data_IF_871852810387
#
_entry.id   IF_871852810387
#
_cell.length_a   1.000
_cell.length_b   1.000
_cell.length_c   1.000
_cell.angle_alpha   90.00
_cell.angle_beta   90.00
_cell.angle_gamma   90.00
#
_symmetry.space_group_name_H-M   'P 1'
#
loop_
_entity.id
_entity.type
_entity.pdbx_description
1 polymer ?
#
# COMPACT_ATOMS: atom_id res chain seq x y z
N UNK A 1 35.61 -71.39 -43.31
CA UNK A 1 36.50 -71.10 -44.71
C UNK A 1 37.52 -69.95 -43.73
N UNK A 2 38.54 -69.67 -44.54
CA UNK A 2 39.49 -70.67 -44.96
C UNK A 2 40.70 -70.56 -44.73
N UNK A 3 41.44 -71.86 -44.37
CA UNK A 3 41.98 -72.78 -44.36
C UNK A 3 42.98 -72.50 -45.61
N UNK A 4 44.50 -72.34 -45.08
CA UNK A 4 45.50 -72.42 -46.53
C UNK A 4 46.46 -72.97 -45.25
N UNK A 5 47.16 -74.20 -44.94
CA UNK A 5 47.69 -75.05 -45.59
C UNK A 5 48.59 -74.73 -47.02
N UNK A 6 50.03 -75.13 -46.90
CA UNK A 6 50.93 -74.68 -47.89
C UNK A 6 51.93 -75.71 -47.51
N UNK A 7 51.40 -76.97 -47.82
CA UNK A 7 51.89 -77.92 -47.85
C UNK A 7 53.03 -78.17 -49.43
N UNK A 8 54.50 -77.91 -49.09
CA UNK A 8 55.01 -77.78 -50.41
C UNK A 8 56.06 -79.60 -49.94
N UNK A 9 55.72 -79.91 -51.18
CA UNK A 9 55.95 -81.24 -51.47
C UNK A 9 57.37 -81.71 -52.20
N UNK A 10 58.42 -81.89 -51.24
CA UNK A 10 59.47 -81.81 -52.63
C UNK A 10 59.98 -82.91 -52.75
N UNK A 11 60.50 -82.99 -54.08
CA UNK A 11 60.73 -84.15 -55.14
C UNK A 11 61.76 -85.08 -54.68
N UNK A 12 62.54 -85.47 -54.36
CA UNK A 12 63.64 -86.89 -53.93
C UNK A 12 63.87 -87.36 -55.43
N UNK A 13 64.49 -87.06 -56.25
CA UNK A 13 66.10 -87.46 -56.31
C UNK A 13 66.94 -87.73 -56.90
N UNK A 14 68.19 -87.16 -57.29
CA UNK A 14 69.15 -88.35 -57.08
C UNK A 14 70.62 -87.80 -56.65
N UNK A 15 71.23 -88.14 -55.72
CA UNK A 15 72.92 -88.28 -56.51
C UNK A 15 74.04 -88.61 -55.07
N UNK A 16 73.81 -89.57 -54.58
CA UNK A 16 75.16 -89.83 -53.95
C UNK A 16 75.31 -91.62 -53.93
N UNK A 17 75.95 -91.94 -54.54
CA UNK A 17 77.32 -93.11 -54.08
C UNK A 17 78.45 -92.31 -53.92
N UNK A 18 79.38 -92.22 -52.67
CA UNK A 18 79.83 -93.05 -51.64
C UNK A 18 79.74 -93.06 -50.44
N UNK A 19 80.12 -93.58 -49.34
CA UNK A 19 80.25 -94.11 -48.06
C UNK A 19 81.68 -92.69 -47.74
N UNK A 20 81.00 -91.81 -46.68
CA UNK A 20 81.87 -91.61 -45.41
C UNK A 20 81.26 -91.31 -44.41
N UNK A 21 80.66 -92.43 -43.76
CA UNK A 21 80.24 -91.90 -42.46
C UNK A 21 80.73 -91.28 -41.51
N UNK A 22 80.35 -89.75 -41.17
CA UNK A 22 80.09 -89.23 -40.42
C UNK A 22 78.73 -89.74 -39.00
N UNK A 23 79.69 -89.96 -37.84
CA UNK A 23 78.24 -90.19 -36.60
C UNK A 23 76.91 -88.94 -36.54
N UNK A 24 75.52 -89.94 -37.22
CA UNK A 24 74.94 -88.73 -36.33
C UNK A 24 74.46 -88.58 -35.62
N UNK A 25 74.82 -87.52 -34.65
CA UNK A 25 74.23 -87.19 -33.65
C UNK A 25 73.27 -86.87 -33.06
N UNK A 26 72.86 -87.77 -32.34
CA UNK A 26 71.48 -88.30 -31.46
C UNK A 26 70.58 -86.28 -31.33
N UNK A 27 69.62 -86.32 -31.67
CA UNK A 27 69.26 -84.75 -31.74
C UNK A 27 67.94 -85.14 -30.92
N UNK A 28 68.64 -84.49 -29.39
CA UNK A 28 68.09 -84.47 -28.35
C UNK A 28 66.43 -83.39 -28.57
N UNK A 29 65.89 -83.30 -28.57
CA UNK A 29 64.53 -82.43 -28.16
C UNK A 29 64.42 -81.45 -26.69
N UNK A 30 64.00 -80.43 -27.10
CA UNK A 30 64.31 -79.91 -25.27
C UNK A 30 63.13 -78.74 -25.69
N UNK A 31 62.40 -78.61 -24.37
CA UNK A 31 61.13 -77.93 -24.47
C UNK A 31 61.74 -76.63 -24.67
N UNK A 32 60.77 -75.82 -25.51
CA UNK A 32 61.08 -74.19 -25.97
C UNK A 32 60.32 -73.43 -24.51
N UNK A 33 60.15 -73.74 -23.84
CA UNK A 33 60.17 -72.89 -22.59
C UNK A 33 60.77 -73.22 -21.58
N UNK A 34 61.82 -73.72 -21.60
CA UNK A 34 63.02 -74.16 -20.87
C UNK A 34 64.23 -73.79 -21.41
N UNK A 35 64.20 -73.33 -22.04
CA UNK A 35 65.72 -72.56 -23.04
C UNK A 35 65.44 -71.03 -22.76
N UNK A 36 66.73 -70.54 -22.45
CA UNK A 36 67.01 -68.90 -22.12
C UNK A 36 67.89 -68.46 -22.73
N UNK A 37 68.39 -67.46 -23.16
CA UNK A 37 69.31 -66.50 -24.31
C UNK A 37 71.02 -67.65 -24.17
N UNK A 38 71.03 -67.98 -22.81
CA UNK A 38 72.48 -68.32 -22.67
C UNK A 38 72.77 -69.74 -22.58
N UNK A 39 71.30 -70.33 -22.50
CA UNK A 39 71.08 -71.99 -22.85
C UNK A 39 71.49 -72.16 -24.10
N UNK A 40 70.96 -71.08 -24.78
CA UNK A 40 70.58 -70.89 -26.47
C UNK A 40 72.16 -71.31 -27.33
N UNK A 41 72.54 -70.13 -26.33
CA UNK A 41 73.75 -69.77 -27.08
C UNK A 41 74.79 -70.69 -26.68
N UNK A 42 74.79 -70.81 -25.35
CA UNK A 42 75.55 -72.68 -25.53
C UNK A 42 75.50 -73.54 -26.15
N UNK A 43 74.47 -73.77 -26.91
CA UNK A 43 74.01 -75.39 -27.44
C UNK A 43 74.31 -74.84 -28.63
N UNK A 44 74.51 -73.54 -29.40
CA UNK A 44 74.92 -73.29 -30.57
C UNK A 44 76.28 -73.14 -30.50
N UNK A 45 76.51 -72.81 -29.47
CA UNK A 45 78.53 -73.01 -29.31
C UNK A 45 79.05 -74.12 -29.22
N UNK A 46 78.05 -75.36 -28.93
CA UNK A 46 78.56 -76.63 -29.05
C UNK A 46 78.91 -77.13 -30.66
N UNK A 47 78.67 -76.46 -31.39
CA UNK A 47 78.27 -77.13 -32.43
C UNK A 47 79.45 -76.35 -33.58
N UNK A 48 80.41 -77.24 -33.81
CA UNK A 48 81.38 -77.19 -34.41
C UNK A 48 81.61 -76.50 -35.77
N UNK A 49 80.60 -76.45 -36.70
CA UNK A 49 80.21 -76.17 -37.69
C UNK A 49 79.63 -74.35 -38.06
N UNK A 50 79.51 -73.58 -36.45
CA UNK A 50 79.20 -72.18 -36.54
C UNK A 50 80.40 -71.32 -36.48
N UNK A 51 80.36 -70.59 -37.10
CA UNK A 51 81.52 -69.72 -36.75
C UNK A 51 81.63 -68.54 -35.61
N UNK A 52 82.01 -68.52 -34.91
CA UNK A 52 82.77 -68.39 -33.60
C UNK A 52 82.20 -66.47 -33.92
N UNK A 53 82.50 -66.10 -34.83
CA UNK A 53 81.83 -64.70 -35.08
C UNK A 53 80.31 -64.27 -34.87
N UNK A 54 79.98 -65.66 -35.79
CA UNK A 54 78.34 -65.42 -35.39
C UNK A 54 77.46 -65.73 -34.31
N UNK A 55 77.96 -66.80 -33.29
CA UNK A 55 77.99 -66.81 -32.15
C UNK A 55 78.37 -65.42 -31.05
N UNK A 56 79.04 -64.79 -31.68
CA UNK A 56 78.93 -63.24 -30.54
C UNK A 56 78.10 -62.20 -31.02
N UNK A 57 77.73 -62.42 -32.33
CA UNK A 57 76.64 -61.74 -33.19
C UNK A 57 75.19 -62.10 -32.17
N UNK A 58 75.40 -63.12 -32.12
CA UNK A 58 73.71 -63.76 -31.58
C UNK A 58 73.86 -63.49 -30.05
N UNK A 59 75.17 -63.70 -29.22
CA UNK A 59 75.19 -63.33 -28.18
C UNK A 59 75.02 -61.63 -27.60
N UNK A 60 75.35 -60.90 -28.50
CA UNK A 60 75.44 -59.30 -28.94
C UNK A 60 73.71 -58.94 -28.88
N UNK A 61 72.64 -59.37 -29.89
CA UNK A 61 71.57 -59.62 -30.13
C UNK A 61 70.15 -60.27 -29.26
N UNK A 62 70.93 -61.12 -28.31
CA UNK A 62 69.78 -61.71 -27.18
C UNK A 62 69.85 -61.00 -26.22
N UNK A 63 71.22 -60.07 -26.02
CA UNK A 63 71.70 -59.63 -24.88
C UNK A 63 70.87 -57.89 -25.13
N UNK A 64 71.08 -57.40 -26.23
CA UNK A 64 70.31 -56.14 -26.93
C UNK A 64 68.80 -56.28 -26.90
N UNK A 65 68.18 -57.80 -27.15
CA UNK A 65 66.49 -58.05 -27.29
C UNK A 65 66.35 -57.62 -25.72
N UNK A 66 66.60 -59.03 -25.00
CA UNK A 66 66.39 -58.83 -23.53
C UNK A 66 66.38 -57.68 -23.38
N UNK A 67 67.31 -57.00 -23.34
CA UNK A 67 67.42 -55.29 -22.78
C UNK A 67 66.33 -54.35 -22.98
N UNK A 68 65.42 -54.23 -24.77
CA UNK A 68 64.95 -54.00 -25.05
C UNK A 68 62.98 -54.68 -24.50
N UNK A 69 63.50 -55.75 -24.15
CA UNK A 69 62.12 -56.32 -23.08
C UNK A 69 62.20 -55.61 -22.20
N UNK A 70 63.08 -55.48 -20.91
CA UNK A 70 63.03 -55.36 -19.92
C UNK A 70 62.42 -53.69 -19.57
N UNK A 71 62.78 -52.81 -20.67
CA UNK A 71 62.96 -51.38 -20.86
C UNK A 71 61.67 -51.30 -20.92
N UNK A 72 60.66 -52.29 -21.88
CA UNK A 72 59.36 -52.02 -22.64
C UNK A 72 58.56 -52.81 -21.41
N UNK A 73 58.58 -53.80 -20.57
CA UNK A 73 58.11 -54.17 -19.41
C UNK A 73 57.92 -53.26 -18.13
N UNK A 74 59.35 -52.55 -18.25
CA UNK A 74 58.88 -51.59 -17.03
C UNK A 74 58.02 -49.86 -17.81
N UNK A 75 58.32 -49.72 -19.21
CA UNK A 75 57.12 -48.63 -19.67
C UNK A 75 56.11 -48.77 -19.70
N UNK A 76 55.38 -50.03 -19.84
CA UNK A 76 54.43 -50.86 -19.36
C UNK A 76 53.69 -50.87 -18.09
N UNK A 77 54.85 -50.93 -17.17
CA UNK A 77 54.22 -51.30 -15.38
C UNK A 77 53.77 -49.86 -15.15
N UNK A 78 54.73 -48.98 -15.25
CA UNK A 78 54.59 -46.96 -15.44
C UNK A 78 53.60 -46.73 -15.88
N UNK A 79 52.77 -46.87 -17.11
CA UNK A 79 51.83 -46.81 -18.15
C UNK A 79 50.83 -47.14 -17.31
N UNK A 80 51.07 -48.49 -16.60
CA UNK A 80 49.70 -48.91 -15.90
C UNK A 80 49.09 -48.12 -14.39
N UNK A 81 50.47 -48.00 -14.12
CA UNK A 81 50.18 -47.27 -12.36
C UNK A 81 49.94 -45.91 -12.77
N UNK A 82 50.41 -45.05 -14.14
CA UNK A 82 49.65 -44.18 -14.39
C UNK A 82 48.17 -43.78 -14.60
N UNK A 83 47.38 -45.14 -15.69
CA UNK A 83 46.19 -45.08 -15.70
C UNK A 83 45.46 -45.42 -14.62
N UNK A 84 46.18 -46.01 -13.51
CA UNK A 84 45.58 -46.10 -12.10
C UNK A 84 45.01 -44.93 -11.32
N UNK A 85 46.62 -44.21 -11.38
CA UNK A 85 46.03 -42.98 -10.97
C UNK A 85 45.44 -41.93 -11.60
N UNK A 86 45.47 -41.88 -12.53
CA UNK A 86 44.57 -41.08 -13.72
C UNK A 86 42.68 -41.70 -13.49
N UNK A 87 42.70 -42.90 -13.07
CA UNK A 87 41.15 -43.48 -12.78
C UNK A 87 40.90 -42.81 -11.41
N UNK A 88 41.82 -43.20 -10.53
CA UNK A 88 41.07 -42.64 -9.22
C UNK A 88 40.83 -41.12 -9.21
N UNK A 89 41.98 -40.28 -9.99
CA UNK A 89 41.40 -39.18 -10.18
C UNK A 89 40.45 -38.42 -10.90
N UNK A 90 40.55 -39.27 -11.83
CA UNK A 90 38.83 -39.34 -12.43
C UNK A 90 37.59 -39.22 -11.50
N UNK A 91 37.41 -40.46 -10.38
CA UNK A 91 36.57 -40.74 -9.73
C UNK A 91 36.36 -39.61 -8.72
N UNK A 92 37.82 -39.22 -8.70
CA UNK A 92 37.51 -38.39 -7.27
C UNK A 92 36.68 -37.13 -7.52
N UNK A 93 37.20 -36.52 -8.27
CA UNK A 93 36.58 -35.26 -9.34
C UNK A 93 34.97 -35.39 -9.56
N UNK A 94 34.35 -36.50 -10.00
CA UNK A 94 33.03 -37.08 -10.36
C UNK A 94 32.61 -36.68 -8.97
N UNK A 95 33.06 -37.33 -8.00
CA UNK A 95 32.34 -37.13 -6.61
C UNK A 95 32.64 -35.80 -6.62
N UNK A 96 33.37 -34.89 -6.35
CA UNK A 96 33.39 -33.72 -6.06
C UNK A 96 32.30 -32.87 -7.06
N UNK A 97 32.34 -33.02 -8.23
CA UNK A 97 31.75 -32.30 -8.86
C UNK A 97 30.14 -32.58 -8.53
N UNK A 98 29.75 -33.78 -8.25
CA UNK A 98 28.17 -34.48 -7.78
C UNK A 98 27.93 -34.26 -6.40
N UNK A 99 28.55 -33.66 -5.33
CA UNK A 99 28.54 -32.61 -4.21
C UNK A 99 28.52 -31.32 -4.62
N UNK A 100 29.10 -30.95 -5.48
CA UNK A 100 29.27 -29.20 -5.78
C UNK A 100 27.94 -29.18 -6.86
N UNK A 101 26.87 -29.68 -7.10
CA UNK A 101 25.93 -29.97 -7.69
C UNK A 101 24.58 -29.80 -7.00
N UNK A 102 25.08 -30.75 -6.18
CA UNK A 102 23.88 -30.96 -5.29
C UNK A 102 23.62 -29.50 -4.43
N UNK A 103 24.92 -28.83 -3.97
CA UNK A 103 25.18 -27.29 -2.95
C UNK A 103 24.82 -26.51 -3.57
N UNK A 104 24.85 -26.55 -5.52
CA UNK A 104 24.45 -25.84 -5.86
C UNK A 104 22.49 -25.73 -6.46
N UNK A 105 21.95 -26.91 -6.35
CA UNK A 105 20.60 -26.85 -6.36
C UNK A 105 20.11 -26.47 -5.21
N UNK A 106 20.67 -27.25 -4.28
CA UNK A 106 20.10 -26.48 -2.61
C UNK A 106 20.14 -24.85 -2.68
N UNK A 107 20.94 -24.17 -2.94
CA UNK A 107 21.62 -22.88 -2.66
C UNK A 107 20.28 -22.49 -4.13
N UNK A 108 19.97 -23.10 -5.19
CA UNK A 108 19.05 -22.30 -5.89
C UNK A 108 17.48 -22.40 -5.05
N UNK A 109 16.90 -23.63 -4.44
CA UNK A 109 16.04 -23.70 -3.96
C UNK A 109 16.00 -22.81 -2.52
N UNK A 110 17.17 -22.09 -1.95
CA UNK A 110 17.17 -21.42 -1.31
C UNK A 110 16.51 -19.90 -1.59
N UNK A 111 17.13 -20.11 -2.72
CA UNK A 111 16.96 -18.44 -3.04
C UNK A 111 15.55 -18.06 -3.57
N UNK A 112 15.01 -19.30 -4.53
CA UNK A 112 13.70 -19.39 -4.70
C UNK A 112 12.44 -19.17 -3.48
N UNK A 113 12.87 -19.45 -2.26
CA UNK A 113 12.37 -19.68 -1.63
C UNK A 113 12.78 -17.75 -0.48
N UNK A 114 13.81 -17.41 -0.84
CA UNK A 114 13.80 -16.34 -0.15
C UNK A 114 12.99 -14.78 -1.21
N UNK A 115 13.38 -15.47 -2.48
CA UNK A 115 12.56 -14.34 -3.57
C UNK A 115 11.38 -14.40 -3.25
N UNK A 116 10.35 -15.99 -3.10
CA UNK A 116 9.18 -15.87 -3.07
C UNK A 116 8.39 -15.30 -1.72
N UNK A 117 9.53 -14.94 -0.56
CA UNK A 117 9.17 -14.19 1.22
C UNK A 117 9.39 -12.61 0.85
N UNK A 118 10.30 -12.43 0.02
CA UNK A 118 10.41 -11.00 -0.29
C UNK A 118 9.43 -10.12 -1.54
N UNK A 119 8.65 -11.21 -2.20
CA UNK A 119 7.45 -10.29 -2.73
C UNK A 119 6.40 -10.73 -1.77
N UNK A 120 5.92 -11.43 -1.23
CA UNK A 120 5.07 -11.52 -0.13
C UNK A 120 5.44 -10.24 0.75
N UNK A 121 6.29 -10.39 1.35
CA UNK A 121 6.27 -8.85 2.34
C UNK A 121 6.36 -7.81 1.71
N UNK A 122 7.10 -7.27 0.53
CA UNK A 122 6.60 -6.29 -0.09
C UNK A 122 5.23 -6.16 -0.99
N UNK A 123 4.47 -6.95 -0.91
CA UNK A 123 3.02 -7.02 -1.34
C UNK A 123 2.09 -6.41 0.47
N UNK A 124 2.61 -7.30 1.35
CA UNK A 124 2.29 -6.78 2.35
C UNK A 124 2.21 -5.34 3.10
N UNK A 125 3.87 -5.00 2.59
CA UNK A 125 4.47 -3.72 2.74
C UNK A 125 3.09 -2.66 1.94
N UNK A 126 2.94 -3.12 0.86
CA UNK A 126 2.30 -2.40 -0.22
C UNK A 126 0.44 -1.92 0.36
N UNK A 127 -0.10 -3.22 1.21
CA UNK A 127 -1.09 -3.33 1.92
C UNK A 127 -1.15 -2.33 3.34
N UNK A 128 -0.01 -2.39 4.04
CA UNK A 128 0.19 -1.36 4.90
C UNK A 128 0.05 0.11 4.40
N UNK A 129 1.17 0.44 3.37
CA UNK A 129 0.81 1.73 3.13
C UNK A 129 -0.37 2.22 2.56
N UNK A 130 -1.08 1.54 2.37
CA UNK A 130 -2.77 1.57 1.53
C UNK A 130 -3.69 2.08 3.40
N UNK A 131 -3.29 0.75 3.94
CA UNK A 131 -4.41 1.15 5.36
C UNK A 131 -3.69 2.24 6.05
N UNK A 132 -2.53 2.94 6.09
CA UNK A 132 -2.42 4.27 7.07
C UNK A 132 -2.97 5.44 6.26
N UNK A 133 -2.72 5.35 4.53
CA UNK A 133 -3.55 6.20 4.00
C UNK A 133 -5.37 6.39 4.25
N UNK A 134 -5.64 5.35 4.17
CA UNK A 134 -7.04 5.39 5.26
C UNK A 134 -7.29 5.99 6.22
N UNK A 135 -6.34 5.52 7.12
CA UNK A 135 -6.92 5.91 8.74
C UNK A 135 -6.30 7.36 8.27
N UNK A 136 -5.55 7.91 7.84
CA UNK A 136 -4.96 9.42 7.93
C UNK A 136 -6.24 10.20 7.17
N UNK A 137 -6.88 9.57 6.05
CA UNK A 137 -8.41 10.22 5.74
C UNK A 137 -9.53 10.38 6.45
N UNK A 138 -9.36 9.18 7.28
CA UNK A 138 -10.63 8.96 8.53
C UNK A 138 -10.33 9.99 9.90
N UNK A 139 -9.22 9.92 9.70
CA UNK A 139 -9.02 11.20 10.86
C UNK A 139 -9.26 12.93 10.56
N UNK A 140 -8.70 13.01 9.37
CA UNK A 140 -9.21 14.50 8.95
C UNK A 140 -11.16 14.18 9.12
N UNK A 141 -11.78 13.21 8.39
CA UNK A 141 -13.14 13.22 8.46
C UNK A 141 -13.71 13.48 9.90
N UNK A 142 -12.94 12.74 10.56
CA UNK A 142 -13.17 12.93 12.28
C UNK A 142 -12.91 14.37 12.90
N UNK A 143 -11.78 14.83 12.51
CA UNK A 143 -11.65 16.00 12.98
C UNK A 143 -12.51 17.25 12.04
N UNK A 144 -13.12 16.79 10.84
CA UNK A 144 -13.93 18.24 10.03
C UNK A 144 -15.17 17.80 10.90
N UNK A 145 -15.73 16.83 11.19
CA UNK A 145 -16.80 16.61 11.87
C UNK A 145 -16.83 16.85 13.64
N UNK A 146 -15.90 16.84 14.21
CA UNK A 146 -15.81 17.80 15.48
C UNK A 146 -15.61 19.20 15.49
N UNK A 147 -15.11 19.62 14.66
CA UNK A 147 -15.27 21.09 14.00
C UNK A 147 -16.84 21.40 13.51
N UNK A 148 -17.00 20.71 12.89
CA UNK A 148 -18.69 21.02 12.31
C UNK A 148 -19.84 20.77 13.70
N UNK A 149 -19.56 19.77 14.39
CA UNK A 149 -20.45 19.79 16.12
C UNK A 149 -20.11 20.80 16.66
N UNK A 150 -18.81 21.25 17.09
CA UNK A 150 -18.31 22.26 17.96
C UNK A 150 -19.34 23.69 17.69
N UNK A 151 -19.29 24.05 16.18
CA UNK A 151 -19.48 25.29 15.38
C UNK A 151 -21.77 25.43 15.52
N UNK A 152 -21.75 23.80 15.51
CA UNK A 152 -23.12 23.64 15.53
C UNK A 152 -24.13 23.92 16.87
N UNK A 153 -23.56 23.26 18.01
CA UNK A 153 -23.40 23.82 19.37
C UNK A 153 -23.35 24.94 20.08
N UNK A 154 -22.40 25.80 19.10
CA UNK A 154 -22.07 27.57 19.53
C UNK A 154 -23.66 27.85 18.59
N UNK A 155 -23.77 27.63 17.18
CA UNK A 155 -25.33 28.20 16.65
C UNK A 155 -26.40 27.81 17.36
N UNK A 156 -26.46 26.37 18.37
CA UNK A 156 -27.11 26.04 18.85
C UNK A 156 -27.53 26.95 20.45
N UNK A 157 -26.81 27.23 20.74
CA UNK A 157 -26.36 27.83 22.07
C UNK A 157 -26.96 29.40 21.76
N UNK A 158 -26.26 30.27 20.48
CA UNK A 158 -27.11 31.66 20.19
C UNK A 158 -28.43 31.47 20.08
N UNK A 159 -29.04 30.41 19.23
CA UNK A 159 -30.46 30.33 19.09
C UNK A 159 -31.22 29.95 19.94
N UNK A 160 -30.58 29.10 21.59
CA UNK A 160 -31.46 29.44 22.49
C UNK A 160 -31.67 30.93 23.31
N UNK A 161 -29.87 31.40 23.27
CA UNK A 161 -30.51 32.65 23.72
C UNK A 161 -31.40 33.79 23.00
N UNK A 162 -31.52 33.52 21.65
CA UNK A 162 -32.30 34.54 20.73
C UNK A 162 -34.13 33.83 21.24
N UNK A 163 -34.00 33.17 21.69
CA UNK A 163 -35.42 32.25 21.74
C UNK A 163 -35.91 32.79 23.38
N UNK A 164 -35.04 32.61 24.15
CA UNK A 164 -34.99 33.46 25.86
C UNK A 164 -35.47 34.79 25.20
N UNK A 165 -34.72 35.65 24.67
CA UNK A 165 -35.00 36.86 24.60
C UNK A 165 -36.38 37.20 23.78
N UNK A 166 -36.65 36.37 22.94
CA UNK A 166 -38.07 36.75 22.28
C UNK A 166 -38.90 36.28 23.51
N UNK A 167 -39.18 34.88 24.21
CA UNK A 167 -40.15 35.09 25.24
C UNK A 167 -40.50 36.22 26.23
N UNK A 168 -38.95 36.30 26.47
CA UNK A 168 -38.95 38.11 27.80
C UNK A 168 -39.68 39.03 26.91
N UNK A 169 -39.30 39.50 25.72
CA UNK A 169 -40.55 40.31 24.68
C UNK A 169 -41.68 40.07 24.25
N UNK A 170 -42.21 38.89 24.30
CA UNK A 170 -43.26 38.71 24.78
C UNK A 170 -44.30 39.10 25.97
N UNK A 171 -43.52 38.81 27.08
CA UNK A 171 -43.44 38.94 28.49
C UNK A 171 -44.06 40.44 28.64
N UNK A 172 -43.36 40.97 28.06
CA UNK A 172 -43.23 42.81 28.34
C UNK A 172 -44.23 43.43 27.14
N UNK A 173 -44.49 42.93 26.19
CA UNK A 173 -45.66 42.99 25.30
C UNK A 173 -47.33 42.96 25.91
N UNK A 174 -46.95 41.68 26.67
CA UNK A 174 -48.62 41.25 27.13
C UNK A 174 -48.53 42.16 28.02
N UNK A 175 -47.37 42.84 29.36
CA UNK A 175 -47.62 43.80 30.11
C UNK A 175 -48.40 45.08 29.68
N UNK A 176 -47.61 45.57 28.99
CA UNK A 176 -47.92 46.45 27.88
C UNK A 176 -48.92 46.50 27.26
N UNK A 177 -49.42 45.44 27.22
CA UNK A 177 -51.17 46.07 26.70
C UNK A 177 -52.28 45.59 27.39
N UNK A 178 -51.81 44.85 28.89
CA UNK A 178 -52.81 44.82 29.96
C UNK A 178 -52.43 46.46 30.31
N UNK A 179 -51.19 47.43 30.89
CA UNK A 179 -51.51 48.66 30.86
C UNK A 179 -51.92 49.29 29.56
N UNK A 180 -52.39 49.30 29.06
CA UNK A 180 -52.95 50.31 27.87
C UNK A 180 -54.50 49.70 27.62
N UNK A 181 -55.18 48.59 27.89
CA UNK A 181 -56.10 48.05 28.41
C UNK A 181 -57.11 49.28 29.47
N UNK A 182 -55.91 48.70 30.57
CA UNK A 182 -56.56 49.36 31.98
C UNK A 182 -56.58 50.91 31.67
N UNK A 183 -55.60 51.56 30.65
CA UNK A 183 -55.48 53.48 30.33
C UNK A 183 -56.74 53.47 29.67
N UNK A 184 -57.00 52.95 28.54
CA UNK A 184 -57.75 52.75 27.87
C UNK A 184 -59.27 52.66 28.22
N UNK A 185 -59.50 52.25 29.17
CA UNK A 185 -60.40 51.95 30.09
C UNK A 185 -61.45 53.35 31.13
N UNK A 186 -59.97 53.52 32.22
CA UNK A 186 -59.90 54.88 32.86
C UNK A 186 -60.53 55.85 31.85
N UNK A 187 -59.63 56.30 30.74
CA UNK A 187 -60.08 57.38 29.41
C UNK A 187 -61.56 57.26 29.13
N UNK A 188 -61.84 56.04 29.06
CA UNK A 188 -63.67 55.94 28.66
C UNK A 188 -64.59 56.35 29.71
N UNK A 189 -64.34 55.88 31.06
CA UNK A 189 -64.80 56.44 32.20
C UNK A 189 -64.82 57.95 32.05
N UNK A 190 -63.80 58.68 32.31
CA UNK A 190 -63.40 59.95 32.40
C UNK A 190 -63.96 60.88 31.31
N UNK A 191 -64.27 59.72 30.12
CA UNK A 191 -64.91 60.84 29.15
C UNK A 191 -66.78 60.53 29.21
N UNK A 192 -67.09 59.71 30.14
CA UNK A 192 -68.44 59.01 30.45
C UNK A 192 -68.75 60.37 31.22
N UNK A 193 -68.16 60.40 32.45
CA UNK A 193 -68.40 61.93 33.26
C UNK A 193 -68.49 63.12 32.84
N UNK A 194 -67.51 63.44 32.17
CA UNK A 194 -67.49 64.38 31.12
C UNK A 194 -68.35 64.63 30.73
N UNK A 195 -69.17 63.49 29.97
CA UNK A 195 -70.14 63.76 29.06
C UNK A 195 -71.62 64.01 30.19
N UNK A 196 -71.67 63.44 31.18
CA UNK A 196 -72.52 63.66 32.40
C UNK A 196 -72.30 65.35 32.78
N UNK A 197 -71.36 65.40 32.90
CA UNK A 197 -70.64 67.09 33.29
C UNK A 197 -71.50 68.09 32.51
N UNK A 198 -71.42 67.89 31.31
CA UNK A 198 -71.60 68.62 30.31
C UNK A 198 -73.50 68.95 30.00
N UNK A 199 -73.73 67.57 30.39
CA UNK A 199 -75.20 67.41 29.99
C UNK A 199 -76.13 68.21 31.48
N UNK A 200 -75.37 68.16 32.90
CA UNK A 200 -75.95 68.64 33.46
C UNK A 200 -75.67 70.22 33.35
N UNK A 201 -74.47 70.84 32.73
CA UNK A 201 -74.16 72.39 32.57
C UNK A 201 -74.86 72.81 32.02
N UNK A 202 -75.85 72.01 30.86
CA UNK A 202 -76.65 72.33 29.48
C UNK A 202 -78.09 72.42 30.49
N UNK A 203 -78.01 71.55 31.84
CA UNK A 203 -79.17 71.87 32.08
C UNK A 203 -79.32 72.48 33.00
N UNK A 204 -78.41 72.94 33.88
CA UNK A 204 -78.13 74.47 34.65
C UNK A 204 -78.67 75.60 33.89
N UNK A 205 -77.85 75.64 32.84
CA UNK A 205 -78.12 77.01 31.88
C UNK A 205 -79.22 77.13 31.30
N UNK A 206 -79.71 75.97 31.25
CA UNK A 206 -81.39 76.20 30.42
C UNK A 206 -82.56 76.23 31.49
N UNK A 207 -82.03 75.80 32.73
CA UNK A 207 -82.70 76.47 34.27
C UNK A 207 -82.53 77.66 34.33
N UNK A 208 -81.51 78.58 34.50
CA UNK A 208 -81.10 79.51 34.43
C UNK A 208 -81.81 80.45 33.79
N UNK A 209 -81.17 80.44 32.17
CA UNK A 209 -82.10 80.98 31.33
C UNK A 209 -83.75 80.93 31.05
N UNK A 210 -84.25 79.97 31.88
CA UNK A 210 -85.70 80.28 32.19
C UNK A 210 -86.27 80.83 32.75
N UNK A 211 -85.69 81.16 34.41
CA UNK A 211 -85.88 81.95 35.07
C UNK A 211 -85.24 83.18 35.09
N UNK A 212 -84.13 83.47 34.00
CA UNK A 212 -83.93 84.97 33.63
C UNK A 212 -85.24 85.56 32.81
N UNK A 213 -85.77 84.90 32.06
CA UNK A 213 -86.21 85.37 31.40
C UNK A 213 -87.89 85.19 32.10
N UNK A 214 -88.04 84.42 32.82
CA UNK A 214 -89.45 84.68 34.08
C UNK A 214 -89.48 86.01 34.64
N UNK A 215 -87.59 86.35 34.99
CA UNK A 215 -88.01 88.14 35.73
C UNK A 215 -88.22 88.95 34.16
N UNK A 216 -87.66 88.99 33.25
CA UNK A 216 -88.16 89.95 32.51
C UNK A 216 -89.47 89.84 32.24
N UNK A 217 -90.05 88.60 31.79
CA UNK A 217 -92.08 88.54 31.70
C UNK A 217 -92.48 89.00 32.72
N UNK A 218 -92.18 89.04 33.78
CA UNK A 218 -92.83 89.90 35.33
C UNK A 218 -92.24 91.43 35.87
N UNK A 219 -91.52 91.88 35.17
CA UNK A 219 -90.93 93.58 35.24
C UNK A 219 -90.98 94.31 33.88
N UNK A 220 -91.40 93.49 32.96
CA UNK A 220 -92.51 94.20 31.85
C UNK A 220 -94.19 94.51 31.66
N UNK A 221 -94.67 95.06 33.06
CA UNK A 221 -96.21 95.11 32.33
C UNK A 221 -96.05 96.73 33.14
N UNK A 222 -95.16 97.21 32.64
CA UNK A 222 -95.30 99.28 32.50
C UNK A 222 -95.64 99.87 31.37
N UNK A 223 -96.79 100.23 31.32
CA UNK A 223 -97.14 101.12 30.22
C UNK A 223 -95.86 102.42 29.40
N UNK A 224 -95.65 102.34 28.27
CA UNK A 224 -94.86 103.48 27.46
C UNK A 224 -93.80 104.06 27.85
N UNK A 225 -93.01 103.29 26.47
CA UNK A 225 -91.61 103.56 25.26
C UNK A 225 -91.85 102.65 23.89
N UNK A 226 -91.77 103.25 23.30
CA UNK A 226 -91.79 103.18 22.00
C UNK A 226 -90.66 102.57 21.44
N UNK A 227 -90.80 101.14 20.81
CA UNK A 227 -89.73 100.71 19.59
C UNK A 227 -88.60 101.69 19.13
N UNK A 228 -87.58 100.94 19.27
CA UNK A 228 -86.90 100.28 17.84
C UNK A 228 -86.45 99.18 17.54
N UNK A 229 -86.90 98.29 16.44
CA UNK A 229 -85.82 96.99 16.51
C UNK A 229 -84.64 97.98 15.59
N UNK A 230 -83.54 97.33 15.60
CA UNK A 230 -82.20 97.34 14.28
C UNK A 230 -82.28 95.44 14.53
N UNK A 231 -81.99 95.42 13.23
CA UNK A 231 -81.50 94.27 12.23
C UNK A 231 -79.80 94.27 11.76
N UNK A 232 -79.58 92.81 12.06
CA UNK A 232 -78.14 92.52 11.28
C UNK A 232 -76.82 93.19 11.67
N UNK A 233 -76.34 91.68 11.81
CA UNK A 233 -74.40 91.81 11.21
C UNK A 233 -73.72 92.14 12.15
N UNK A 234 -72.73 90.96 12.07
CA UNK A 234 -71.39 91.37 12.54
C UNK A 234 -71.15 91.88 13.60
N UNK A 235 -70.23 91.14 14.92
CA UNK A 235 -68.91 91.93 15.44
C UNK A 235 -68.44 90.92 16.33
N UNK A 236 -67.56 90.52 16.02
CA UNK A 236 -66.22 90.59 16.44
C UNK A 236 -65.72 90.30 17.96
N UNK A 237 -64.90 89.21 17.98
CA UNK A 237 -64.78 88.29 19.27
C UNK A 237 -64.26 89.87 20.07
N UNK A 238 -64.94 90.58 20.71
CA UNK A 238 -64.39 91.52 21.65
C UNK A 238 -63.66 90.43 22.97
N UNK A 239 -61.79 91.27 23.00
CA UNK A 239 -61.14 90.82 24.30
C UNK A 239 -61.69 90.91 25.26
N UNK A 240 -61.71 90.51 26.37
CA UNK A 240 -61.77 91.18 27.38
C UNK A 240 -60.50 90.75 28.52
N UNK A 241 -60.13 91.53 28.85
CA UNK A 241 -59.03 91.33 29.77
C UNK A 241 -58.81 91.60 31.29
N UNK A 242 -59.02 90.99 32.01
CA UNK A 242 -58.57 91.46 33.00
C UNK A 242 -57.95 90.30 34.65
N UNK A 243 -56.79 90.68 35.27
CA UNK A 243 -55.88 90.21 35.80
C UNK A 243 -54.87 88.93 34.89
N UNK A 244 -53.81 89.51 34.06
CA UNK A 244 -52.60 88.85 33.53
C UNK A 244 -52.60 87.57 33.01
N UNK A 245 -53.67 87.48 32.75
CA UNK A 245 -53.69 85.60 32.59
C UNK A 245 -54.84 85.40 30.91
N UNK A 246 -54.47 84.94 29.99
CA UNK A 246 -55.34 85.10 28.60
C UNK A 246 -56.07 83.59 29.57
N UNK A 247 -57.17 83.42 29.41
CA UNK A 247 -57.97 81.96 29.42
C UNK A 247 -59.04 82.14 28.22
N UNK A 248 -59.41 81.63 27.39
CA UNK A 248 -59.73 81.23 26.46
C UNK A 248 -60.25 82.13 25.27
N UNK A 249 -59.61 81.65 23.92
CA UNK A 249 -60.44 82.26 22.80
C UNK A 249 -61.95 81.08 22.53
N UNK A 250 -62.91 81.71 22.02
CA UNK A 250 -64.23 80.92 21.82
C UNK A 250 -63.66 80.05 20.81
#
# INVERSE_FOLDING_TARGET
EIQGDGTVTTVNTTSTKEKERKQKKKITIVNINDLDSNKVLTRIASLEEIEPEYISYLATYFHDTNAKINNLEYALQELEKRETDYKRKIDQLQQSWAVADRQNADHVRVISELTSKVQAHTIAEATFKQQISQLNEMRLENDTLKSALSKSAADAAVAVKAMANLELMKANNAEVTERLTKMTRSLNESVEENTLLKRQIAGFTEFISRDLVMIDVKQLCLPGLAFTACEEKHVERCTLRMDGRVVAIC
#
